data_IF_753394364835
#
_entry.id   IF_753394364835
#
_cell.length_a   1.000
_cell.length_b   1.000
_cell.length_c   1.000
_cell.angle_alpha   90.00
_cell.angle_beta   90.00
_cell.angle_gamma   90.00
#
_symmetry.space_group_name_H-M   'P 1'
#
loop_
_entity.id
_entity.type
_entity.pdbx_description
1 polymer ?
#
# COMPACT_ATOMS: atom_id res chain seq x y z
N UNK A 1 -11.01 -26.47 -7.25
CA UNK A 1 -10.84 -26.75 -5.50
C UNK A 1 -12.17 -26.78 -4.89
N UNK A 2 -12.32 -27.60 -4.66
CA UNK A 2 -13.86 -28.09 -3.37
C UNK A 2 -14.27 -26.72 -2.55
N UNK A 3 -15.46 -26.37 -3.35
CA UNK A 3 -15.61 -25.17 -1.74
C UNK A 3 -15.59 -25.11 -0.71
N UNK A 4 -15.38 -26.03 0.24
CA UNK A 4 -15.36 -26.23 1.80
C UNK A 4 -13.75 -25.85 2.10
N UNK A 5 -12.48 -26.16 1.17
CA UNK A 5 -11.24 -25.52 1.43
C UNK A 5 -10.92 -24.50 0.90
N UNK A 6 -11.76 -23.53 0.45
CA UNK A 6 -11.68 -22.14 -0.29
C UNK A 6 -12.12 -21.47 1.14
N UNK A 7 -13.17 -21.89 1.67
CA UNK A 7 -13.95 -21.02 2.93
C UNK A 7 -12.88 -21.71 4.16
N UNK A 8 -12.51 -22.35 4.32
CA UNK A 8 -11.68 -22.71 5.33
C UNK A 8 -10.08 -21.99 5.40
N UNK A 9 -9.48 -21.05 4.17
CA UNK A 9 -8.81 -20.55 3.62
C UNK A 9 -9.43 -18.91 4.23
N UNK A 10 -10.33 -18.72 3.71
CA UNK A 10 -10.44 -17.19 3.64
C UNK A 10 -10.41 -17.63 5.26
N UNK A 11 -11.38 -17.97 5.84
CA UNK A 11 -11.31 -17.97 7.34
C UNK A 11 -10.41 -17.94 8.27
N UNK A 12 -9.47 -19.20 7.96
CA UNK A 12 -8.16 -19.10 8.51
C UNK A 12 -7.27 -17.22 8.12
N UNK A 13 -7.33 -17.23 7.14
CA UNK A 13 -6.65 -15.81 6.73
C UNK A 13 -7.08 -14.64 7.58
N UNK A 14 -8.58 -14.52 7.47
CA UNK A 14 -8.99 -13.60 8.20
C UNK A 14 -8.70 -13.85 9.74
N UNK A 15 -8.81 -14.57 10.06
CA UNK A 15 -8.59 -15.06 11.97
C UNK A 15 -6.79 -14.83 12.01
N UNK A 16 -5.54 -15.15 11.40
CA UNK A 16 -4.52 -14.65 11.37
C UNK A 16 -4.35 -13.24 11.11
N UNK A 17 -5.35 -12.64 10.42
CA UNK A 17 -5.17 -10.95 10.33
C UNK A 17 -5.62 -10.18 11.12
N UNK A 18 -6.28 -10.69 12.32
CA UNK A 18 -6.72 -10.33 13.75
C UNK A 18 -5.35 -10.57 14.72
N UNK A 19 -5.66 -12.15 14.22
CA UNK A 19 -4.23 -12.26 15.03
C UNK A 19 -3.18 -11.81 15.15
N UNK A 20 -2.89 -11.43 14.54
CA UNK A 20 -1.34 -10.68 13.82
C UNK A 20 -1.85 -8.69 13.69
N UNK A 21 -2.73 -8.53 14.60
CA UNK A 21 -3.26 -7.07 14.90
C UNK A 21 -2.88 -6.29 13.55
N UNK A 22 -3.43 -6.73 12.47
CA UNK A 22 -2.95 -6.50 10.80
C UNK A 22 -3.98 -4.89 10.89
N UNK A 23 -5.09 -4.85 11.56
CA UNK A 23 -6.36 -3.87 11.69
C UNK A 23 -5.24 -2.09 12.24
N UNK A 24 -4.47 -2.80 13.27
CA UNK A 24 -3.93 -1.49 14.01
C UNK A 24 -2.36 -1.35 13.31
N UNK A 25 -1.59 -2.74 12.73
CA UNK A 25 -0.85 -2.04 11.59
C UNK A 25 -1.16 -0.94 10.61
N UNK A 26 -2.23 -2.02 9.71
CA UNK A 26 -3.28 -0.63 8.84
C UNK A 26 -2.94 0.71 9.58
N UNK A 27 -3.39 0.84 10.76
CA UNK A 27 -3.85 2.38 10.79
C UNK A 27 -2.49 2.88 10.95
N UNK A 28 -1.53 2.37 11.72
CA UNK A 28 0.05 2.90 11.98
C UNK A 28 0.69 3.31 10.45
N UNK A 29 -0.04 2.29 9.22
CA UNK A 29 0.67 2.92 7.60
C UNK A 29 -0.28 4.24 7.56
N UNK A 30 -1.34 4.13 7.84
CA UNK A 30 -2.30 5.22 7.12
C UNK A 30 -2.07 6.30 7.73
N UNK A 31 -1.14 6.49 9.12
CA UNK A 31 -1.19 7.78 9.69
C UNK A 31 0.17 8.48 9.22
N UNK A 32 1.39 7.14 9.03
CA UNK A 32 2.52 7.86 8.42
C UNK A 32 2.45 7.76 6.95
N UNK A 33 1.46 7.45 6.29
CA UNK A 33 1.12 7.72 4.92
C UNK A 33 1.20 8.69 4.65
N UNK A 34 -0.13 9.04 5.69
CA UNK A 34 -0.59 10.63 5.50
C UNK A 34 0.49 12.10 5.61
N UNK A 35 1.12 11.42 6.74
CA UNK A 35 2.27 12.80 7.05
C UNK A 35 3.49 13.25 5.65
N UNK A 36 3.65 11.58 5.12
CA UNK A 36 4.64 11.43 4.10
C UNK A 36 4.21 11.88 2.79
N UNK A 37 2.59 12.22 2.55
CA UNK A 37 2.10 12.09 0.88
C UNK A 37 2.53 13.68 0.14
N UNK A 38 2.67 14.50 1.00
CA UNK A 38 2.67 15.89 0.99
C UNK A 38 3.54 16.01 -0.05
N UNK A 39 4.73 16.30 1.50
CA UNK A 39 6.37 16.54 1.21
C UNK A 39 6.45 15.33 -0.09
N UNK A 40 6.45 14.18 -0.28
CA UNK A 40 7.08 13.36 -1.46
C UNK A 40 6.72 13.90 -2.86
N UNK A 41 5.06 13.85 -2.91
CA UNK A 41 4.83 14.87 -3.49
C UNK A 41 5.33 16.03 -4.66
N UNK A 42 5.28 16.69 -3.53
CA UNK A 42 6.22 17.78 -3.74
C UNK A 42 7.20 17.68 -4.01
N UNK A 43 8.82 16.83 -3.81
CA UNK A 43 9.86 16.42 -4.71
C UNK A 43 9.55 16.09 -5.78
N UNK A 44 8.60 15.20 -5.79
CA UNK A 44 8.20 14.34 -7.35
C UNK A 44 7.99 15.07 -8.49
N UNK A 45 6.82 16.24 -7.66
CA UNK A 45 6.73 17.11 -8.86
C UNK A 45 7.71 18.60 -8.74
N UNK A 46 9.13 18.40 -8.43
CA UNK A 46 9.75 19.73 -8.23
C UNK A 46 11.00 19.02 -8.79
N UNK A 47 11.17 17.72 -8.78
CA UNK A 47 11.99 17.23 -9.19
C UNK A 47 11.90 16.94 -11.20
N UNK A 48 11.02 16.30 -11.37
CA UNK A 48 10.43 15.86 -12.56
C UNK A 48 9.69 16.92 -13.14
N UNK A 49 9.50 17.90 -12.87
CA UNK A 49 9.03 19.33 -13.38
C UNK A 49 10.32 19.98 -13.68
N UNK A 50 11.07 19.96 -13.51
CA UNK A 50 12.79 20.46 -13.98
C UNK A 50 13.02 20.36 -15.20
N UNK A 51 12.40 18.66 -15.41
CA UNK A 51 12.44 17.93 -17.06
C UNK A 51 11.47 18.12 -17.60
N UNK A 52 10.12 17.29 -17.13
CA UNK A 52 9.03 17.86 -18.11
C UNK A 52 8.16 18.58 -18.06
N UNK A 53 8.12 19.59 -17.14
CA UNK A 53 7.32 21.15 -16.66
C UNK A 53 6.43 20.60 -15.36
N UNK A 54 5.96 21.51 -14.12
CA UNK A 54 5.68 20.67 -12.69
C UNK A 54 3.52 20.59 -13.43
N UNK A 55 3.08 21.28 -14.53
CA UNK A 55 2.05 21.35 -14.71
C UNK A 55 1.61 19.81 -15.14
N UNK A 56 2.31 19.55 -16.22
CA UNK A 56 2.73 17.77 -16.83
C UNK A 56 2.44 17.09 -15.75
N UNK A 57 3.65 17.32 -14.89
CA UNK A 57 4.06 16.43 -14.19
C UNK A 57 2.45 16.12 -13.13
N UNK A 58 1.75 17.16 -12.57
CA UNK A 58 0.81 17.08 -11.46
C UNK A 58 -0.16 16.10 -12.39
N UNK A 59 -0.83 17.05 -13.34
CA UNK A 59 -1.75 16.30 -14.15
C UNK A 59 -1.89 14.55 -14.31
N UNK A 60 -0.45 14.82 -14.69
CA UNK A 60 0.04 12.93 -14.74
C UNK A 60 -0.16 12.03 -13.14
N UNK A 61 0.24 12.97 -11.85
CA UNK A 61 -0.09 12.32 -11.00
C UNK A 61 -1.65 12.04 -10.64
N UNK A 62 -1.80 13.07 -11.09
CA UNK A 62 -3.66 13.29 -10.65
C UNK A 62 -4.33 12.36 -11.48
N UNK A 63 -3.59 12.19 -13.05
CA UNK A 63 -4.71 10.84 -13.71
C UNK A 63 -4.25 9.73 -12.82
N UNK A 64 -3.02 9.02 -12.21
CA UNK A 64 -2.73 7.92 -11.84
C UNK A 64 -3.68 7.68 -10.50
N UNK A 65 -3.47 8.98 -9.76
CA UNK A 65 -4.55 8.51 -8.51
C UNK A 65 -5.57 8.56 -9.00
N UNK A 66 -6.71 9.23 -9.73
CA UNK A 66 -7.92 9.14 -10.07
C UNK A 66 -8.21 7.82 -10.65
N UNK A 67 -6.80 6.51 -11.17
CA UNK A 67 -7.65 5.51 -11.77
C UNK A 67 -7.31 4.38 -10.86
N UNK A 68 -6.55 4.85 -9.65
CA UNK A 68 -5.88 4.46 -8.11
C UNK A 68 -7.17 4.26 -7.17
N UNK A 69 -7.57 5.78 -6.83
CA UNK A 69 -8.66 6.10 -5.83
C UNK A 69 -9.56 6.08 -6.22
N UNK A 70 -10.41 6.71 -7.58
CA UNK A 70 -11.32 7.60 -7.81
C UNK A 70 -10.94 8.58 -7.86
N UNK A 71 -12.29 9.81 -8.42
CA UNK A 71 -12.38 10.95 -8.79
C UNK A 71 -12.09 11.95 -7.38
N UNK A 72 -12.71 11.16 -6.22
CA UNK A 72 -13.30 11.88 -5.40
C UNK A 72 -11.48 11.92 -4.13
N UNK A 73 -10.92 10.83 -4.11
CA UNK A 73 -9.92 10.76 -3.83
C UNK A 73 -8.89 11.26 -4.26
N UNK A 74 -8.48 11.47 -5.81
CA UNK A 74 -7.28 12.17 -6.01
C UNK A 74 -7.40 13.52 -6.16
N UNK A 75 -8.95 14.15 -6.13
CA UNK A 75 -9.07 15.78 -5.63
C UNK A 75 -9.04 15.83 -4.48
N UNK A 76 -9.00 14.75 -3.25
CA UNK A 76 -8.41 14.96 -1.78
C UNK A 76 -6.87 15.09 -1.88
N UNK A 77 -6.14 14.53 -2.23
CA UNK A 77 -4.65 14.50 -2.88
C UNK A 77 -4.13 15.71 -3.38
N UNK A 78 -4.74 16.14 -4.31
CA UNK A 78 -4.67 17.36 -4.88
C UNK A 78 -5.07 18.76 -3.62
N UNK A 79 -6.11 18.59 -3.02
CA UNK A 79 -6.53 19.73 -2.35
C UNK A 79 -5.44 19.74 -1.22
N UNK A 80 -5.03 18.75 -1.02
CA UNK A 80 -3.72 18.29 0.25
C UNK A 80 -2.62 19.33 -0.56
N UNK A 81 -2.01 18.91 -1.29
CA UNK A 81 -1.09 19.62 -2.09
C UNK A 81 -1.04 20.66 -2.42
N UNK A 82 -2.03 21.55 -3.19
CA UNK A 82 -2.13 23.04 -3.09
C UNK A 82 -2.07 23.81 -1.69
N UNK A 83 -2.61 23.20 -0.78
CA UNK A 83 -2.54 23.90 0.84
C UNK A 83 -1.15 23.71 0.97
N UNK A 84 -0.45 22.86 0.66
CA UNK A 84 1.13 23.14 1.11
C UNK A 84 1.95 23.26 0.26
N UNK A 85 1.67 23.81 -1.19
CA UNK A 85 1.90 24.62 -1.91
C UNK A 85 1.94 25.94 -2.09
N UNK A 86 1.31 26.32 -1.11
CA UNK A 86 1.01 28.01 -0.63
C UNK A 86 3.01 28.45 -0.44
N UNK A 87 3.50 29.03 -1.16
CA UNK A 87 4.72 29.85 -0.69
C UNK A 87 4.88 30.46 -0.15
N UNK A 88 5.33 29.98 1.11
CA UNK A 88 5.79 30.54 2.33
C UNK A 88 7.52 30.41 1.90
N UNK A 89 7.64 31.51 1.62
CA UNK A 89 9.25 31.93 1.43
C UNK A 89 10.14 31.87 2.34
N UNK A 90 10.97 30.64 3.11
CA UNK A 90 11.21 30.10 3.56
C UNK A 90 12.18 29.08 3.64
N UNK A 91 13.74 29.52 3.56
CA UNK A 91 14.76 28.30 3.65
C UNK A 91 14.20 27.39 4.42
N UNK A 92 13.64 27.51 5.81
CA UNK A 92 13.33 27.40 6.82
C UNK A 92 12.29 26.22 6.43
N UNK A 93 11.27 26.57 5.74
CA UNK A 93 10.06 26.06 5.46
C UNK A 93 10.84 24.59 4.80
N UNK A 94 11.80 24.68 3.60
CA UNK A 94 12.37 23.61 2.63
C UNK A 94 13.19 22.70 3.38
N UNK A 95 14.09 23.41 4.59
CA UNK A 95 14.78 22.16 5.31
C UNK A 95 13.65 21.67 6.03
N UNK A 96 12.62 22.20 6.67
CA UNK A 96 11.52 21.87 7.67
C UNK A 96 10.84 20.27 6.87
N UNK A 97 10.07 20.74 5.65
CA UNK A 97 10.17 19.85 4.95
C UNK A 97 10.48 18.45 4.71
N UNK A 98 11.67 18.74 4.06
CA UNK A 98 12.95 17.68 3.84
C UNK A 98 13.15 16.97 4.95
N UNK A 99 13.14 17.64 6.31
CA UNK A 99 13.49 16.44 7.48
C UNK A 99 12.08 15.42 7.86
N UNK A 100 10.62 16.55 7.99
CA UNK A 100 9.81 15.47 8.11
C UNK A 100 9.37 14.64 6.74
N UNK A 101 9.75 14.93 5.63
CA UNK A 101 9.94 13.97 4.30
C UNK A 101 10.61 12.50 4.59
N UNK A 102 11.72 12.86 4.71
CA UNK A 102 13.18 11.76 5.12
C UNK A 102 12.48 10.83 6.27
N UNK A 103 11.97 11.49 7.46
CA UNK A 103 11.10 10.83 8.58
C UNK A 103 10.36 9.99 8.34
N UNK A 104 9.40 10.49 7.53
CA UNK A 104 7.95 10.19 7.26
C UNK A 104 8.28 9.00 6.47
N UNK A 105 9.35 9.30 5.36
CA UNK A 105 9.21 7.78 4.12
C UNK A 105 9.53 6.81 5.07
N UNK A 106 10.99 7.10 5.80
CA UNK A 106 11.85 6.49 6.36
C UNK A 106 10.53 5.35 7.31
N UNK A 107 9.83 6.05 8.31
CA UNK A 107 9.05 5.52 9.01
C UNK A 107 7.90 4.81 7.89
N UNK A 108 7.32 5.05 7.12
CA UNK A 108 6.05 4.13 6.23
C UNK A 108 6.83 3.29 5.96
N UNK A 109 7.95 3.25 5.22
CA UNK A 109 8.50 1.73 4.75
C UNK A 109 9.36 1.01 5.99
N UNK A 110 9.49 1.46 7.05
CA UNK A 110 9.90 0.71 8.74
C UNK A 110 8.73 0.27 8.76
N UNK A 111 7.38 0.69 8.88
CA UNK A 111 6.10 0.38 9.69
C UNK A 111 5.58 -0.52 8.35
N UNK A 112 5.59 -0.95 7.33
CA UNK A 112 5.46 -1.71 6.09
C UNK A 112 6.49 -2.59 6.32
N UNK A 113 7.75 -2.72 6.99
CA UNK A 113 8.17 -4.33 6.96
C UNK A 113 7.75 -4.97 8.37
N UNK A 114 7.95 -4.11 9.05
CA UNK A 114 7.57 -4.54 10.27
C UNK A 114 6.20 -5.41 10.51
N UNK A 115 5.44 -4.78 9.70
CA UNK A 115 4.49 -5.68 9.60
C UNK A 115 4.45 -6.61 8.32
N UNK A 116 5.28 -6.52 7.29
CA UNK A 116 5.52 -7.76 6.51
C UNK A 116 6.44 -9.14 7.77
N UNK A 117 7.34 -8.61 8.52
CA UNK A 117 8.06 -9.61 9.33
C UNK A 117 7.11 -10.24 10.94
N UNK A 118 6.19 -9.48 10.91
CA UNK A 118 5.46 -10.04 11.70
C UNK A 118 4.29 -10.81 10.75
N UNK A 119 3.82 -10.42 9.72
CA UNK A 119 2.65 -11.41 9.13
C UNK A 119 3.57 -12.85 8.74
N UNK A 120 4.72 -12.82 8.57
CA UNK A 120 5.73 -13.66 7.95
C UNK A 120 6.19 -14.59 9.21
N UNK A 121 5.90 -14.28 10.48
CA UNK A 121 6.30 -14.78 11.43
C UNK A 121 7.89 -14.91 11.27
N UNK A 122 8.48 -13.93 11.17
CA UNK A 122 10.33 -13.49 10.83
C UNK A 122 10.65 -14.12 12.40
N UNK A 123 11.61 -14.89 12.71
CA UNK A 123 12.22 -14.68 14.22
C UNK A 123 12.66 -13.61 13.97
N UNK A 124 12.76 -12.73 15.77
CA UNK A 124 13.04 -11.66 15.71
C UNK A 124 14.63 -11.51 15.61
N UNK A 125 15.46 -11.84 14.42
CA UNK A 125 16.91 -11.69 14.77
C UNK A 125 17.46 -10.33 14.97
N UNK A 126 17.64 -10.17 15.71
CA UNK A 126 18.41 -9.48 16.56
C UNK A 126 18.88 -8.40 15.22
N UNK A 127 18.55 -6.85 15.91
CA UNK A 127 18.16 -6.09 14.73
C UNK A 127 20.19 -5.39 14.53
N UNK A 128 21.04 -6.03 14.78
CA UNK A 128 22.57 -6.07 14.25
C UNK A 128 23.09 -6.62 12.99
N UNK A 129 22.39 -6.43 12.19
CA UNK A 129 23.17 -6.25 10.89
C UNK A 129 23.76 -5.02 10.79
N UNK A 130 24.07 -3.78 11.29
CA UNK A 130 24.76 -2.96 11.39
C UNK A 130 24.26 -2.12 10.31
N UNK A 131 25.48 -1.51 10.07
CA UNK A 131 25.41 -0.39 8.45
C UNK A 131 24.79 -1.08 7.36
N UNK A 132 25.52 -2.37 7.45
CA UNK A 132 24.91 -3.11 5.78
C UNK A 132 23.70 -3.53 5.84
N UNK A 133 23.29 -4.00 6.87
CA UNK A 133 21.51 -4.29 6.96
C UNK A 133 21.28 -3.11 6.23
N UNK A 134 20.91 -1.74 7.19
CA UNK A 134 20.43 -0.45 7.06
C UNK A 134 20.91 -0.10 5.44
N UNK A 135 21.69 -0.29 4.48
CA UNK A 135 22.06 -0.18 3.26
C UNK A 135 21.54 -1.00 2.20
N UNK A 136 21.43 -2.31 2.58
CA UNK A 136 20.81 -3.43 1.98
C UNK A 136 19.33 -3.12 1.93
N UNK A 137 18.67 -2.89 2.79
CA UNK A 137 17.11 -2.70 3.31
C UNK A 137 17.09 -1.33 2.69
N UNK A 138 17.48 -0.04 2.45
CA UNK A 138 17.40 0.89 1.69
C UNK A 138 17.50 0.79 0.48
N UNK A 139 18.32 -0.32 -0.19
CA UNK A 139 18.95 -0.34 -1.77
C UNK A 139 17.31 -0.85 -1.98
N UNK A 140 17.09 -1.87 -1.63
CA UNK A 140 16.05 -3.12 -1.84
C UNK A 140 14.59 -1.67 -2.02
N UNK A 141 14.43 -1.11 -1.08
CA UNK A 141 13.00 -0.19 -0.61
C UNK A 141 13.30 0.68 -2.36
N UNK A 142 14.37 0.95 -2.77
CA UNK A 142 14.90 2.15 -3.59
C UNK A 142 13.88 1.24 -5.21
N UNK A 143 15.03 0.11 -5.03
CA UNK A 143 14.75 -1.15 -6.17
C UNK A 143 13.39 -1.24 -6.22
N UNK A 144 12.64 -1.17 -5.13
CA UNK A 144 11.35 -1.48 -5.12
C UNK A 144 10.32 0.27 -5.78
N UNK A 145 10.29 1.17 -5.32
CA UNK A 145 10.16 2.33 -5.72
C UNK A 145 10.19 2.74 -7.34
N UNK A 146 11.75 2.08 -7.56
CA UNK A 146 12.14 2.21 -9.23
C UNK A 146 11.19 1.47 -10.00
N UNK A 147 10.94 0.34 -9.92
CA UNK A 147 10.69 -0.73 -10.19
C UNK A 147 8.75 -0.14 -10.41
N UNK A 148 8.44 -0.13 -9.14
CA UNK A 148 6.97 0.39 -9.25
C UNK A 148 6.79 1.68 -10.32
N UNK A 149 7.48 2.73 -10.31
CA UNK A 149 7.60 4.10 -11.10
C UNK A 149 7.53 3.71 -12.25
N UNK A 150 8.79 2.38 -12.81
CA UNK A 150 9.15 2.35 -13.78
C UNK A 150 7.51 1.44 -14.28
N UNK A 151 7.19 0.46 -13.57
CA UNK A 151 5.48 -0.64 -13.86
C UNK A 151 4.83 0.88 -14.33
N UNK A 152 4.40 1.91 -14.10
CA UNK A 152 3.44 3.15 -13.93
C UNK A 152 3.94 3.83 -14.85
N UNK A 153 5.17 4.11 -15.68
CA UNK A 153 5.42 4.28 -16.70
C UNK A 153 5.20 3.85 -18.02
N UNK A 154 5.29 2.34 -17.65
CA UNK A 154 4.76 1.41 -18.95
C UNK A 154 2.68 1.32 -18.88
N UNK A 155 2.61 1.35 -18.00
CA UNK A 155 1.00 1.85 -17.84
C UNK A 155 0.83 3.05 -18.60
N UNK A 156 1.25 4.15 -18.16
CA UNK A 156 1.39 5.47 -19.23
C UNK A 156 1.39 5.25 -20.48
N UNK A 157 2.66 4.70 -20.78
CA UNK A 157 2.84 4.94 -22.35
C UNK A 157 1.49 3.45 -22.89
N UNK A 158 1.24 2.50 -22.59
CA UNK A 158 -0.07 1.60 -22.85
C UNK A 158 -1.30 2.32 -22.91
N UNK A 159 -1.72 3.25 -22.18
CA UNK A 159 -2.57 3.86 -21.76
C UNK A 159 -2.94 4.89 -22.77
N UNK A 160 -1.79 5.46 -23.48
CA UNK A 160 -1.58 6.51 -24.36
C UNK A 160 -1.52 5.97 -25.73
N UNK A 161 -1.06 5.11 -26.15
CA UNK A 161 -0.71 3.96 -27.10
C UNK A 161 -2.64 3.55 -27.73
N UNK A 162 -3.13 3.37 -26.65
CA UNK A 162 -4.67 2.71 -26.09
C UNK A 162 -5.52 4.03 -26.99
N UNK A 163 -5.77 4.83 -26.52
CA UNK A 163 -5.63 6.16 -26.80
C UNK A 163 -5.41 6.68 -28.15
N UNK A 164 -4.28 6.36 -28.43
CA UNK A 164 -4.48 6.82 -30.19
C UNK A 164 -4.81 6.04 -30.73
N UNK A 165 -4.99 4.88 -30.64
CA UNK A 165 -5.46 3.64 -31.29
C UNK A 165 -6.93 4.03 -31.49
N UNK A 166 -7.62 4.26 -30.75
CA UNK A 166 -8.67 4.45 -30.54
C UNK A 166 -9.58 5.71 -31.09
N UNK A 167 -8.69 6.62 -31.26
CA UNK A 167 -8.89 7.73 -32.16
C UNK A 167 -8.74 7.40 -33.78
N UNK A 168 -7.88 6.39 -34.12
CA UNK A 168 -7.48 6.29 -35.69
C UNK A 168 -8.90 5.17 -36.08
N UNK A 169 -8.95 4.88 -35.36
CA UNK A 169 -10.06 3.46 -35.13
C UNK A 169 -11.78 3.31 -34.86
N UNK A 170 -11.66 4.82 -34.33
CA UNK A 170 -13.26 5.07 -34.12
C UNK A 170 -14.55 4.46 -35.02
N UNK A 171 -14.30 4.69 -36.35
CA UNK A 171 -15.56 4.85 -37.40
C UNK A 171 -15.55 3.06 -37.67
N UNK A 172 -14.47 1.83 -37.50
CA UNK A 172 -14.85 1.08 -37.74
C UNK A 172 -15.29 0.01 -36.67
N UNK A 173 -15.17 0.59 -35.26
CA UNK A 173 -15.14 0.26 -34.10
C UNK A 173 -16.33 0.29 -32.86
N UNK A 174 -17.59 0.69 -33.49
CA UNK A 174 -18.55 0.80 -32.59
C UNK A 174 -18.54 -0.49 -31.36
N UNK A 175 -18.77 -1.44 -32.19
CA UNK A 175 -18.90 -2.91 -31.62
C UNK A 175 -17.44 -3.65 -30.47
N UNK A 176 -16.66 -2.69 -30.86
CA UNK A 176 -15.22 -3.13 -30.56
C UNK A 176 -15.10 -2.73 -29.23
N UNK A 177 -15.70 -1.43 -28.56
CA UNK A 177 -15.49 -0.55 -27.38
C UNK A 177 -15.48 -1.80 -26.12
N UNK A 178 -16.34 -2.77 -26.14
CA UNK A 178 -15.90 -4.03 -24.87
C UNK A 178 -14.76 -4.84 -24.84
N UNK A 179 -14.30 -5.16 -25.85
CA UNK A 179 -12.94 -5.69 -26.05
C UNK A 179 -11.93 -4.50 -25.63
N UNK A 180 -11.76 -3.09 -26.23
CA UNK A 180 -11.11 -2.26 -25.73
C UNK A 180 -11.50 -2.27 -24.13
N UNK A 181 -12.09 -2.15 -23.81
CA UNK A 181 -12.71 -1.84 -22.56
C UNK A 181 -11.87 -3.06 -21.57
N UNK A 182 -12.22 -4.80 -22.20
CA UNK A 182 -11.76 -5.84 -21.53
C UNK A 182 -10.36 -6.04 -21.82
N UNK A 183 -9.44 -5.46 -22.37
CA UNK A 183 -7.72 -5.12 -22.64
C UNK A 183 -7.40 -4.51 -21.68
N UNK A 184 -7.85 -3.10 -21.33
CA UNK A 184 -7.89 -2.30 -20.52
C UNK A 184 -7.44 -2.77 -18.76
N UNK A 185 -8.40 -3.55 -18.60
CA UNK A 185 -8.81 -3.82 -17.38
C UNK A 185 -8.19 -5.41 -17.01
N UNK A 186 -7.67 -5.56 -17.82
CA UNK A 186 -7.35 -7.27 -18.04
C UNK A 186 -5.54 -6.68 -17.65
N UNK A 187 -4.91 -5.81 -18.73
CA UNK A 187 -3.76 -4.99 -18.21
C UNK A 187 -3.63 -4.55 -17.11
N UNK A 188 -4.60 -3.67 -16.42
CA UNK A 188 -4.97 -3.00 -15.02
C UNK A 188 -5.00 -3.71 -14.28
N UNK A 189 -5.14 -5.36 -14.33
CA UNK A 189 -5.19 -6.12 -13.09
C UNK A 189 -3.63 -6.97 -13.32
N UNK A 190 -3.07 -7.25 -14.57
CA UNK A 190 -1.88 -8.02 -14.30
C UNK A 190 -0.78 -6.87 -13.79
N UNK A 191 -1.23 -5.70 -13.99
CA UNK A 191 -0.30 -4.48 -13.86
C UNK A 191 -0.30 -4.32 -11.85
N UNK A 192 -1.36 -4.19 -11.58
CA UNK A 192 -1.49 -4.56 -9.99
C UNK A 192 -0.97 -5.63 -9.52
N UNK A 193 -1.43 -6.13 -10.19
CA UNK A 193 -1.01 -7.95 -9.61
C UNK A 193 0.55 -8.26 -9.84
N UNK A 194 1.43 -7.39 -10.89
CA UNK A 194 2.53 -7.44 -10.83
C UNK A 194 3.16 -6.60 -9.66
N UNK A 195 2.74 -5.56 -9.52
CA UNK A 195 3.00 -4.52 -8.29
C UNK A 195 2.56 -5.27 -7.16
N UNK A 196 1.74 -5.69 -6.49
CA UNK A 196 1.71 -6.99 -5.48
C UNK A 196 2.56 -7.54 -5.22
N UNK A 197 3.07 -8.39 -6.05
CA UNK A 197 3.80 -9.64 -6.33
C UNK A 197 5.34 -9.26 -5.92
N UNK A 198 5.49 -8.18 -6.58
CA UNK A 198 6.65 -7.42 -6.29
C UNK A 198 7.32 -6.94 -4.79
N UNK A 199 6.19 -6.65 -4.16
CA UNK A 199 5.78 -6.17 -2.95
C UNK A 199 5.95 -7.15 -1.70
N UNK A 200 5.27 -8.56 -2.58
CA UNK A 200 5.01 -9.85 -1.28
C UNK A 200 6.51 -10.58 -1.55
N UNK A 201 7.42 -10.51 -2.66
CA UNK A 201 8.29 -11.43 -3.38
C UNK A 201 9.61 -10.36 -2.17
N UNK A 202 9.93 -9.34 -2.23
CA UNK A 202 10.73 -8.69 -2.36
C UNK A 202 10.74 -8.10 -0.72
N UNK A 203 9.46 -7.62 0.03
CA UNK A 203 9.46 -6.87 1.11
C UNK A 203 9.74 -7.58 2.45
N UNK A 204 9.02 -8.79 2.49
CA UNK A 204 9.77 -10.07 3.34
C UNK A 204 11.00 -10.44 3.99
N UNK A 205 11.37 -10.37 4.82
CA UNK A 205 12.64 -10.71 4.60
C UNK A 205 13.37 -12.40 4.74
N UNK A 206 11.96 -13.67 4.21
CA UNK A 206 11.55 -14.74 4.31
C UNK A 206 11.54 -14.71 2.54
N UNK A 207 12.14 -15.84 2.46
CA UNK A 207 12.27 -16.11 1.00
C UNK A 207 10.69 -17.06 0.76
N UNK A 208 10.12 -16.47 -0.40
CA UNK A 208 8.28 -17.06 -0.36
C UNK A 208 8.71 -17.68 -2.15
N UNK A 209 8.78 -18.60 -2.30
CA UNK A 209 8.42 -18.77 -4.36
C UNK A 209 7.35 -18.34 -4.90
N UNK A 210 7.78 -17.63 -5.93
CA UNK A 210 7.36 -17.31 -7.18
C UNK A 210 5.57 -17.30 -7.47
N UNK A 211 5.39 -18.64 -7.18
CA UNK A 211 4.17 -19.86 -7.35
C UNK A 211 3.46 -19.20 -6.55
N UNK A 212 3.67 -19.36 -5.06
CA UNK A 212 2.70 -18.92 -4.17
C UNK A 212 2.41 -17.25 -3.86
N UNK A 213 3.04 -16.05 -4.20
CA UNK A 213 3.22 -15.14 -4.54
C UNK A 213 2.45 -14.91 -5.31
N UNK A 214 2.29 -15.16 -6.75
CA UNK A 214 1.31 -14.70 -7.37
C UNK A 214 -0.04 -15.25 -7.87
N UNK A 215 -0.64 -16.38 -6.64
CA UNK A 215 -1.93 -16.34 -6.29
C UNK A 215 -2.10 -15.69 -5.08
N UNK A 216 -1.48 -15.22 -4.16
CA UNK A 216 -1.98 -13.93 -3.31
C UNK A 216 -1.94 -12.90 -3.67
N UNK A 217 -1.23 -12.12 -4.67
CA UNK A 217 -0.86 -11.12 -5.54
C UNK A 217 -2.16 -10.67 -6.15
N UNK A 218 -2.72 -11.65 -6.83
CA UNK A 218 -3.89 -11.99 -7.72
C UNK A 218 -5.54 -11.63 -7.25
N UNK A 219 -5.45 -12.56 -5.69
CA UNK A 219 -6.37 -12.04 -4.84
C UNK A 219 -6.32 -10.82 -4.44
N UNK A 220 -5.19 -10.18 -4.06
CA UNK A 220 -5.35 -8.80 -3.18
C UNK A 220 -5.88 -7.66 -4.28
N UNK A 221 -4.86 -8.29 -5.87
CA UNK A 221 -5.36 -7.10 -6.58
C UNK A 221 -6.91 -7.27 -7.44
N UNK A 222 -7.55 -8.31 -7.14
CA UNK A 222 -9.16 -8.41 -7.36
C UNK A 222 -9.60 -7.75 -5.74
N UNK A 223 -9.39 -7.88 -4.65
CA UNK A 223 -9.97 -7.22 -3.98
C UNK A 223 -9.92 -5.48 -3.77
N UNK A 224 -8.78 -5.36 -3.95
CA UNK A 224 -8.31 -4.02 -4.48
C UNK A 224 -9.21 -3.21 -5.54
N UNK A 225 -9.26 -4.30 -6.74
CA UNK A 225 -10.26 -3.84 -7.73
C UNK A 225 -11.49 -3.59 -7.22
N UNK A 226 -11.87 -4.26 -6.58
CA UNK A 226 -13.67 -4.67 -5.69
C UNK A 226 -13.28 -3.36 -4.96
N UNK A 227 -12.60 -3.35 -3.89
CA UNK A 227 -12.49 -2.04 -2.95
C UNK A 227 -12.06 -0.56 -3.53
N UNK A 228 -11.30 -0.60 -5.04
CA UNK A 228 -11.44 0.87 -5.91
C UNK A 228 -13.33 1.57 -5.36
N UNK A 229 -14.03 0.46 -5.82
CA UNK A 229 -15.56 0.70 -6.81
C UNK A 229 -16.54 0.79 -5.41
N UNK A 230 -16.18 0.34 -4.12
CA UNK A 230 -16.80 0.42 -2.83
C UNK A 230 -16.04 1.49 -2.23
N UNK A 231 -15.02 2.18 -2.11
CA UNK A 231 -14.57 2.72 -1.61
C UNK A 231 -15.17 4.51 -2.43
N UNK A 232 -15.33 4.73 -3.73
CA UNK A 232 -15.37 5.28 -4.32
C UNK A 232 -17.21 5.56 -3.86
N UNK A 233 -17.83 4.48 -4.17
CA UNK A 233 -19.39 4.42 -3.69
C UNK A 233 -19.37 5.29 -2.05
N UNK A 234 -18.52 4.60 -1.52
CA UNK A 234 -18.95 5.38 -0.18
C UNK A 234 -18.60 6.53 -0.10
N UNK A 235 -17.21 7.03 -0.32
CA UNK A 235 -16.61 8.81 -0.28
C UNK A 235 -17.85 9.44 -1.04
N UNK A 236 -18.15 9.24 -2.49
CA UNK A 236 -19.32 9.84 -3.22
C UNK A 236 -20.56 9.96 -2.87
N UNK A 237 -20.75 9.14 -2.14
CA UNK A 237 -22.51 8.91 -1.50
C UNK A 237 -22.29 9.72 -0.03
N UNK A 238 -21.28 10.08 0.94
CA UNK A 238 -21.10 10.07 2.24
C UNK A 238 -20.81 11.54 2.48
N UNK A 239 -21.87 12.35 3.76
CA UNK A 239 -21.25 13.31 3.99
C UNK A 239 -20.39 14.11 4.35
N UNK A 240 -18.97 12.64 4.06
CA UNK A 240 -17.41 13.18 4.83
C UNK A 240 -16.97 13.90 4.10
N UNK A 241 -17.56 14.33 2.78
CA UNK A 241 -17.16 15.90 1.96
C UNK A 241 -17.87 16.60 1.87
N UNK A 242 -18.89 16.58 2.88
CA UNK A 242 -19.95 18.25 2.70
C UNK A 242 -19.52 18.20 4.36
N UNK A 243 -19.80 17.82 5.28
CA UNK A 243 -20.07 17.95 6.64
C UNK A 243 -18.67 18.74 7.13
N UNK A 244 -17.21 18.53 6.50
CA UNK A 244 -15.85 19.14 7.55
C UNK A 244 -14.87 20.06 6.47
N UNK A 245 -15.23 20.45 5.18
CA UNK A 245 -14.76 21.12 4.02
C UNK A 245 -13.47 20.78 3.78
N UNK A 246 -12.64 21.65 3.96
CA UNK A 246 -11.11 21.43 3.99
C UNK A 246 -10.61 20.21 4.66
N UNK A 247 -10.94 20.12 5.33
CA UNK A 247 -10.66 18.42 6.48
C UNK A 247 -10.95 17.69 6.43
N UNK A 248 -12.56 17.21 5.53
CA UNK A 248 -13.35 16.56 4.81
C UNK A 248 -11.44 15.62 3.49
N UNK A 249 -11.17 16.21 2.97
CA UNK A 249 -10.19 15.68 2.46
C UNK A 249 -8.52 15.02 2.83
N UNK A 250 -9.00 15.41 3.87
CA UNK A 250 -7.19 14.75 4.84
C UNK A 250 -8.36 13.18 5.19
N UNK A 251 -9.61 13.44 5.71
CA UNK A 251 -10.21 12.43 6.31
C UNK A 251 -10.32 11.22 5.13
N UNK A 252 -10.70 11.61 3.77
CA UNK A 252 -10.98 10.60 2.77
C UNK A 252 -9.77 10.42 2.02
N UNK A 253 -8.34 10.73 2.22
CA UNK A 253 -7.39 9.91 1.91
C UNK A 253 -6.72 9.00 3.01
N UNK A 254 -6.86 9.45 4.51
CA UNK A 254 -6.82 9.31 5.83
C UNK A 254 -7.51 7.57 4.99
N UNK A 255 -9.08 7.19 5.09
CA UNK A 255 -9.38 5.90 5.45
C UNK A 255 -9.35 5.60 3.78
N UNK A 256 -9.08 6.14 2.90
CA UNK A 256 -8.32 5.36 1.90
C UNK A 256 -7.41 4.96 1.56
N UNK A 257 -6.42 5.29 2.21
CA UNK A 257 -4.88 4.34 2.73
C UNK A 257 -5.08 3.71 3.42
N UNK A 258 -5.89 3.56 4.73
CA UNK A 258 -6.21 2.61 5.90
C UNK A 258 -6.98 1.95 4.93
N UNK A 259 -7.87 1.70 4.21
CA UNK A 259 -8.66 0.42 3.29
C UNK A 259 -7.90 -0.09 2.50
N UNK A 260 -6.78 0.53 1.67
CA UNK A 260 -5.76 -0.09 0.84
C UNK A 260 -5.02 -0.54 1.62
N UNK A 261 -4.53 -0.58 3.17
CA UNK A 261 -3.34 -1.04 3.51
C UNK A 261 -3.98 -2.54 4.29
N UNK A 262 -5.41 -2.21 4.13
CA UNK A 262 -5.84 -3.78 5.07
C UNK A 262 -6.37 -4.50 4.18
N UNK A 263 -6.80 -4.32 2.90
CA UNK A 263 -6.63 -5.50 1.38
C UNK A 263 -4.91 -5.68 1.14
N UNK A 264 -4.30 -4.51 1.31
CA UNK A 264 -2.64 -5.32 1.25
C UNK A 264 -1.75 -6.27 1.94
N UNK A 265 -2.53 -5.74 3.72
CA UNK A 265 -2.07 -6.79 4.75
C UNK A 265 -2.99 -8.00 4.77
N UNK A 266 -4.01 -8.09 4.39
CA UNK A 266 -4.93 -9.36 4.16
C UNK A 266 -4.68 -10.23 3.43
N UNK A 267 -4.28 -9.21 1.75
CA UNK A 267 -3.61 -10.54 0.72
C UNK A 267 -2.08 -10.98 1.36
N UNK A 268 -1.54 -10.63 1.83
CA UNK A 268 -0.21 -10.73 2.46
C UNK A 268 -0.21 -12.05 3.44
N UNK A 269 -1.41 -12.15 4.29
CA UNK A 269 -1.96 -12.98 5.36
C UNK A 269 -2.28 -14.33 4.23
N UNK A 270 -3.31 -14.02 3.20
CA UNK A 270 -3.77 -14.91 2.17
C UNK A 270 -2.73 -15.89 1.49
N UNK A 271 -1.52 -15.19 1.35
CA UNK A 271 -0.59 -15.40 0.69
C UNK A 271 0.54 -16.40 1.15
N UNK A 272 0.50 -16.25 2.57
CA UNK A 272 1.34 -16.91 3.89
C UNK A 272 0.49 -17.91 4.25
N UNK A 273 -0.79 -18.12 4.04
CA UNK A 273 -1.46 -19.43 4.54
C UNK A 273 -2.11 -20.06 3.28
N UNK A 274 -2.01 -19.55 2.22
CA UNK A 274 -1.81 -20.28 1.04
C UNK A 274 -0.47 -20.70 0.55
N UNK A 275 0.13 -20.57 1.33
CA UNK A 275 1.98 -21.06 1.33
C UNK A 275 1.93 -22.11 1.95
N UNK A 276 0.96 -22.32 3.52
CA UNK A 276 1.76 -23.10 4.24
C UNK A 276 0.38 -24.30 4.03
N UNK A 277 -0.87 -24.02 3.26
CA UNK A 277 -2.04 -25.01 2.89
C UNK A 277 -1.66 -25.76 1.65
N UNK A 278 -1.31 -25.22 0.61
CA UNK A 278 -0.86 -25.38 -0.71
C UNK A 278 0.26 -25.51 -1.24
N UNK A 279 0.31 -24.49 -0.73
CA UNK A 279 1.76 -23.63 -1.47
C UNK A 279 3.14 -24.96 -1.25
N UNK A 280 4.56 -24.10 -1.21
CA UNK A 280 5.67 -24.54 -0.93
C UNK A 280 5.98 -24.96 0.68
N UNK A 281 5.62 -24.12 1.48
CA UNK A 281 5.77 -24.58 2.67
C UNK A 281 4.62 -25.55 3.47
N UNK A 282 3.88 -26.69 2.86
CA UNK A 282 3.59 -27.27 3.73
C UNK A 282 3.51 -28.65 4.35
N UNK A 283 5.44 -28.52 3.60
CA UNK A 283 6.14 -29.43 4.84
C UNK A 283 7.21 -28.84 5.48
N UNK A 284 6.63 -27.84 5.96
CA UNK A 284 8.09 -26.86 7.01
C UNK A 284 7.04 -27.15 8.36
N UNK A 285 7.47 -27.78 9.15
CA UNK A 285 7.08 -27.66 10.82
C UNK A 285 6.77 -25.79 11.13
N UNK A 286 5.87 -25.34 11.80
CA UNK A 286 5.25 -24.33 12.01
C UNK A 286 6.67 -24.24 13.14
N UNK A 287 7.10 -22.95 12.99
CA UNK A 287 8.27 -22.77 13.97
C UNK A 287 7.19 -22.92 15.92
N UNK A 288 7.79 -23.99 16.52
CA UNK A 288 7.37 -24.05 17.95
C UNK A 288 7.24 -23.06 18.64
N UNK A 289 5.95 -22.58 19.19
CA UNK A 289 6.26 -21.46 20.34
C UNK A 289 7.27 -20.19 20.07
N UNK A 290 7.36 -19.15 19.88
CA UNK A 290 7.45 -18.09 20.20
C UNK A 290 6.28 -17.31 20.28
N UNK A 291 5.97 -17.54 21.82
CA UNK A 291 4.70 -16.79 22.39
C UNK A 291 5.53 -15.35 22.32
N UNK A 292 4.89 -14.31 21.62
CA UNK A 292 5.29 -13.05 21.61
C UNK A 292 5.17 -12.68 23.19
N UNK A 293 6.38 -11.77 23.57
CA UNK A 293 5.94 -11.31 24.75
C UNK A 293 4.70 -10.41 24.35
N UNK A 294 3.70 -10.04 25.37
CA UNK A 294 2.39 -9.58 25.07
C UNK A 294 2.99 -8.38 25.16
N UNK A 295 3.05 -7.64 24.31
CA UNK A 295 3.27 -5.76 24.26
C UNK A 295 1.83 -5.11 24.50
N UNK A 296 2.72 -4.79 25.97
CA UNK A 296 1.42 -4.08 26.80
C UNK A 296 0.54 -5.12 28.09
N UNK A 297 1.71 -6.04 28.60
CA UNK A 297 0.96 -6.45 29.65
C UNK A 297 1.85 -5.13 30.75
N UNK A 298 0.37 -4.67 31.17
CA UNK A 298 1.28 -3.39 32.18
C UNK A 298 1.62 -4.05 32.71
N UNK A 299 2.80 -3.74 33.69
CA UNK A 299 4.02 -4.26 34.49
C UNK A 299 3.30 -4.58 35.53
N UNK A 300 3.22 -5.47 36.60
CA UNK A 300 2.90 -6.20 37.81
C UNK A 300 3.81 -4.99 38.73
N UNK A 301 3.25 -3.98 38.61
CA UNK A 301 3.62 -3.22 39.91
C UNK A 301 2.80 -2.99 40.76
N UNK A 302 1.38 -3.21 40.14
CA UNK A 302 0.44 -3.36 41.63
C UNK A 302 -0.16 -4.06 42.26
N UNK A 303 0.94 -5.42 41.93
CA UNK A 303 0.60 -6.52 43.16
C UNK A 303 1.40 -6.40 43.96
N UNK A 304 2.48 -6.03 44.28
CA UNK A 304 3.57 -5.20 45.21
C UNK A 304 3.79 -4.41 46.27
N UNK A 305 2.33 -3.52 45.93
CA UNK A 305 2.29 -2.39 46.77
C UNK A 305 0.98 -3.22 47.77
N UNK A 306 0.24 -3.99 47.17
CA UNK A 306 -1.19 -4.11 48.17
C UNK A 306 -0.35 -5.81 49.09
N UNK A 307 1.01 -6.05 48.99
CA UNK A 307 1.78 -6.52 49.94
C UNK A 307 2.49 -6.20 50.94
N UNK A 308 2.97 -4.52 51.03
CA UNK A 308 3.46 -3.65 51.84
C UNK A 308 2.50 -2.88 52.57
N UNK A 309 1.08 -3.04 52.53
CA UNK A 309 0.28 -2.40 53.39
C UNK A 309 -0.92 -3.52 53.46
N UNK A 310 -0.44 -4.74 53.83
CA UNK A 310 -1.02 -6.13 55.44
C UNK A 310 0.06 -6.08 56.14
#
# INVERSE_FOLDING_TARGET
>A
MRIPHVWSLVKTTFSSWLDDYAPSMGAALAYYTMFSIAPLLLIVISTAGLIFGEDAVRGEIFGQLRGLMGDEGARAVQSLLESVSAPEEGKAGTVIGTILLLIGATTVLSELQDAFDRIWRVPAKDKSGGVWGVIRSRLLSFGMILGIGFLMMVSLVFSAAMAALGKWWGPFFSDLQVIVGAVNFAFSFVLASTVFAILYKFMPRVRILWRDVWAGAAVTALLFTIGKFLIGLYIGKSAISSGFGAAGSLVVVLVWVYYSAQIFLLGAEFTKVYSQAHGSRKKQPLPEGEEYPPSHRRTPKGEQLDRLFQ
#
